data_IF_652807441042
#
_entry.id   IF_652807441042
#
_cell.length_a   1.000
_cell.length_b   1.000
_cell.length_c   1.000
_cell.angle_alpha   90.00
_cell.angle_beta   90.00
_cell.angle_gamma   90.00
#
_symmetry.space_group_name_H-M   'P 1'
#
loop_
_entity.id
_entity.type
_entity.pdbx_description
1 polymer ?
#
# COMPACT_ATOMS: atom_id res chain seq x y z
N UNK A 1 -2.54 -9.11 2.57
CA UNK A 1 -0.80 -8.28 2.46
C UNK A 1 -0.36 -7.29 1.66
N UNK A 2 -1.15 -7.42 0.48
CA UNK A 2 -0.86 -6.73 -0.86
C UNK A 2 -2.04 -6.03 -1.86
N UNK A 3 -2.15 -5.04 -1.65
CA UNK A 3 -3.37 -4.47 -1.98
C UNK A 3 -2.78 -4.22 -3.66
N UNK A 4 -3.11 -5.24 -4.59
CA UNK A 4 -3.18 -5.22 -5.84
C UNK A 4 -3.64 -4.56 -6.88
N UNK A 5 -3.03 -3.86 -7.75
CA UNK A 5 -3.65 -2.82 -8.76
C UNK A 5 -4.59 -2.06 -8.56
N UNK A 6 -3.88 -1.08 -7.77
CA UNK A 6 -4.18 0.07 -6.97
C UNK A 6 -4.51 1.11 -8.27
N UNK A 7 -5.20 1.62 -8.78
CA UNK A 7 -5.17 2.56 -9.98
C UNK A 7 -6.20 3.84 -9.35
N UNK A 8 -4.94 5.01 -9.92
CA UNK A 8 -5.54 6.24 -9.71
C UNK A 8 -6.63 6.70 -10.57
N UNK A 9 -7.49 7.49 -9.83
CA UNK A 9 -8.21 7.74 -11.03
C UNK A 9 -8.14 9.48 -12.23
N UNK A 10 -8.38 10.10 -12.29
CA UNK A 10 -8.15 11.64 -13.04
C UNK A 10 -7.73 12.70 -11.78
N UNK A 11 -8.40 12.64 -10.56
CA UNK A 11 -8.42 13.13 -9.84
C UNK A 11 -6.62 12.96 -8.87
N UNK A 12 -6.32 11.30 -9.04
CA UNK A 12 -5.40 11.02 -8.27
C UNK A 12 -4.13 11.13 -9.12
N UNK A 13 -3.87 10.91 -10.47
CA UNK A 13 -2.84 11.22 -11.24
C UNK A 13 -2.59 12.66 -11.00
N UNK A 14 -3.86 13.80 -10.62
CA UNK A 14 -3.31 15.23 -10.42
C UNK A 14 -2.83 15.72 -9.20
N UNK A 15 -3.10 14.90 -8.38
CA UNK A 15 -2.89 15.03 -6.92
C UNK A 15 -1.46 14.94 -6.32
N UNK A 16 -1.29 15.99 -5.64
CA UNK A 16 0.21 15.96 -5.35
C UNK A 16 0.64 14.57 -4.12
N UNK A 17 -0.13 14.13 -3.48
CA UNK A 17 0.20 12.86 -2.69
C UNK A 17 0.94 11.63 -4.20
N UNK A 18 0.69 11.95 -4.83
CA UNK A 18 1.27 10.92 -5.94
C UNK A 18 2.29 11.38 -6.92
N UNK A 19 2.61 12.49 -6.85
CA UNK A 19 3.42 12.81 -7.78
C UNK A 19 4.55 11.94 -7.51
N UNK A 20 5.26 11.86 -9.38
CA UNK A 20 6.12 10.63 -9.28
C UNK A 20 5.73 9.19 -9.26
N UNK A 21 4.06 8.45 -8.94
CA UNK A 21 3.99 7.64 -8.62
C UNK A 21 3.22 6.73 -9.73
N UNK A 22 3.37 5.90 -10.27
CA UNK A 22 2.67 5.05 -11.24
C UNK A 22 1.32 5.32 -10.99
N UNK A 23 0.54 5.13 -12.11
CA UNK A 23 -0.79 5.01 -12.04
C UNK A 23 -1.67 4.06 -11.82
N UNK A 24 -0.94 2.81 -12.29
CA UNK A 24 -1.02 1.63 -11.02
C UNK A 24 -0.34 0.90 -10.46
N UNK A 25 -0.40 0.44 -9.26
CA UNK A 25 0.49 0.02 -8.82
C UNK A 25 0.02 -0.74 -7.22
N UNK A 26 1.35 -1.85 -6.97
CA UNK A 26 0.57 -2.72 -5.73
C UNK A 26 1.09 -1.64 -4.26
N UNK A 27 0.55 -2.07 -3.15
CA UNK A 27 1.33 -1.70 -2.02
C UNK A 27 0.87 -2.70 -0.70
N UNK A 28 1.31 -2.65 0.32
CA UNK A 28 1.39 -3.60 1.72
C UNK A 28 -0.09 -2.63 2.44
N UNK A 29 -0.91 -3.96 2.33
CA UNK A 29 -2.30 -3.60 3.20
C UNK A 29 -2.00 -4.93 4.49
N UNK A 30 -3.22 -4.33 5.12
CA UNK A 30 -3.41 -5.32 6.81
C UNK A 30 -4.58 -4.71 7.40
N UNK A 31 -5.89 -4.93 6.52
CA UNK A 31 -7.35 -4.69 6.68
C UNK A 31 -8.51 -5.20 7.01
N UNK A 32 -9.13 -5.33 7.07
CA UNK A 32 -10.84 -6.64 6.87
C UNK A 32 -11.71 -5.13 6.85
N UNK A 33 -11.77 -3.96 7.01
CA UNK A 33 -12.66 -3.56 6.87
C UNK A 33 -12.54 -2.48 6.03
N UNK A 34 -13.89 -2.04 4.86
CA UNK A 34 -13.75 -1.42 3.71
C UNK A 34 -14.45 0.25 4.42
N UNK A 35 -13.69 1.17 3.76
CA UNK A 35 -14.67 2.47 4.05
C UNK A 35 -16.22 2.51 3.18
N UNK A 36 -16.72 2.50 4.21
CA UNK A 36 -18.12 2.79 3.93
C UNK A 36 -19.25 4.00 3.31
N UNK A 37 -18.36 4.95 4.43
CA UNK A 37 -19.08 6.29 4.38
C UNK A 37 -17.94 7.22 4.66
N UNK A 38 -17.99 7.81 3.39
CA UNK A 38 -16.73 9.24 3.44
C UNK A 38 -17.14 10.84 3.82
N UNK A 39 -16.54 11.32 4.61
CA UNK A 39 -16.67 12.98 5.11
C UNK A 39 -17.43 13.63 3.61
N UNK A 40 -18.13 14.68 3.91
CA UNK A 40 -18.26 15.87 3.14
C UNK A 40 -17.30 16.31 2.06
N UNK A 41 -17.29 16.53 1.18
CA UNK A 41 -16.65 17.03 -0.06
C UNK A 41 -15.02 16.29 -0.17
N UNK A 42 -15.19 14.73 0.03
CA UNK A 42 -14.51 14.15 -0.54
C UNK A 42 -13.93 13.86 -1.70
N UNK A 43 -13.00 13.24 -1.91
CA UNK A 43 -12.36 13.31 -3.57
C UNK A 43 -11.47 12.20 -3.07
N UNK A 44 -12.13 10.79 -3.99
CA UNK A 44 -11.84 9.42 -4.08
C UNK A 44 -10.65 9.85 -5.62
N UNK A 45 -9.13 9.22 -4.95
CA UNK A 45 -8.37 9.21 -5.34
C UNK A 45 -7.70 8.22 -6.51
N UNK A 46 -8.15 6.62 -5.61
CA UNK A 46 -7.48 5.35 -5.63
C UNK A 46 -8.05 4.57 -5.68
N UNK A 47 -8.24 3.52 -6.52
CA UNK A 47 -9.34 2.23 -5.67
C UNK A 47 -8.90 0.93 -6.72
N UNK A 48 -9.03 -0.22 -6.36
CA UNK A 48 -8.70 -1.52 -6.74
C UNK A 48 -10.25 -2.14 -7.02
N UNK A 49 -10.16 -3.90 -7.89
CA UNK A 49 -10.81 -4.55 -7.56
C UNK A 49 -11.80 -5.13 -6.15
N UNK A 50 -10.91 -4.72 -4.95
CA UNK A 50 -11.76 -5.43 -3.97
C UNK A 50 -11.85 -4.49 -3.24
N UNK A 51 -11.35 -2.89 -3.26
CA UNK A 51 -11.72 -2.04 -2.50
C UNK A 51 -12.03 -0.85 -3.91
N UNK A 52 -13.29 0.07 -3.51
CA UNK A 52 -13.68 1.15 -3.92
C UNK A 52 -12.80 2.55 -3.75
N UNK A 53 -12.55 2.25 -2.34
CA UNK A 53 -11.83 3.56 -1.56
C UNK A 53 -10.37 3.08 -1.50
N UNK A 54 -9.46 3.32 -1.79
CA UNK A 54 -7.99 3.29 -1.85
C UNK A 54 -6.97 4.33 -1.10
N UNK A 55 -7.91 5.43 -1.64
CA UNK A 55 -7.69 6.72 -1.55
C UNK A 55 -8.06 7.47 -1.67
N UNK A 56 -8.32 8.73 -0.50
CA UNK A 56 -9.50 9.53 -0.68
C UNK A 56 -8.62 11.41 -0.29
N UNK A 57 -8.57 12.03 -0.11
CA UNK A 57 -8.44 13.80 -0.02
C UNK A 57 -9.97 14.75 0.24
N UNK A 58 -9.52 15.23 1.37
CA UNK A 58 -10.71 15.96 1.60
C UNK A 58 -10.32 17.46 2.67
N UNK A 59 -10.94 18.50 2.98
CA UNK A 59 -10.80 19.43 3.76
C UNK A 59 -11.73 19.49 4.82
N UNK A 60 -11.46 19.40 6.24
CA UNK A 60 -12.20 19.72 7.49
C UNK A 60 -11.82 20.92 7.89
N UNK A 61 -12.43 22.12 7.90
CA UNK A 61 -12.12 23.03 8.21
C UNK A 61 -10.45 23.79 7.76
N UNK A 62 -9.80 23.65 8.70
CA UNK A 62 -8.63 24.59 8.43
C UNK A 62 -7.61 23.45 7.80
N UNK A 63 -7.85 22.60 8.05
CA UNK A 63 -6.98 20.61 7.93
C UNK A 63 -6.97 20.35 6.57
N UNK A 64 -6.43 20.04 5.79
CA UNK A 64 -6.07 19.03 4.52
C UNK A 64 -5.85 17.87 4.72
N UNK A 65 -6.75 16.91 4.82
CA UNK A 65 -6.55 15.50 5.03
C UNK A 65 -5.91 14.73 3.65
N UNK A 66 -5.22 13.71 3.58
CA UNK A 66 -4.90 12.53 2.36
C UNK A 66 -4.60 11.51 3.27
N UNK A 67 -5.87 10.49 2.93
CA UNK A 67 -5.70 8.76 3.37
C UNK A 67 -5.77 8.47 2.62
N UNK A 68 -5.11 6.82 2.96
CA UNK A 68 -5.05 5.95 1.92
C UNK A 68 -5.23 4.72 2.84
N UNK A 69 -5.95 3.63 2.35
CA UNK A 69 -6.36 2.20 2.93
C UNK A 69 -5.14 1.34 3.18
N UNK A 70 -4.43 1.67 2.50
CA UNK A 70 -3.47 0.63 2.22
C UNK A 70 -1.78 1.28 2.99
N UNK A 71 -0.78 0.67 3.20
CA UNK A 71 0.46 1.28 4.01
C UNK A 71 1.63 1.13 3.17
N UNK A 72 2.01 2.60 2.98
CA UNK A 72 3.15 3.24 2.31
C UNK A 72 3.88 3.29 2.66
N UNK A 73 3.97 3.51 4.86
CA UNK A 73 5.05 3.17 5.78
C UNK A 73 5.68 1.56 6.40
N UNK A 74 5.03 0.53 5.11
CA UNK A 74 5.45 -0.67 5.54
C UNK A 74 6.43 -0.90 4.73
N UNK A 75 7.59 -1.09 5.16
CA UNK A 75 9.05 -2.45 4.66
C UNK A 75 8.70 -3.61 4.67
N UNK A 76 9.20 -4.69 3.61
CA UNK A 76 9.23 -5.65 3.11
C UNK A 76 9.78 -6.48 4.60
N UNK A 77 10.63 -6.16 5.30
CA UNK A 77 11.06 -6.76 6.23
C UNK A 77 9.79 -6.64 7.81
N UNK A 78 9.65 -5.49 7.61
CA UNK A 78 8.40 -4.87 8.52
C UNK A 78 7.19 -5.88 8.33
N UNK A 79 6.99 -5.63 7.19
CA UNK A 79 5.81 -7.10 6.65
C UNK A 79 6.10 -8.47 6.88
N UNK A 80 7.11 -8.98 6.82
CA UNK A 80 7.69 -10.18 7.53
C UNK A 80 7.42 -10.31 8.82
N UNK A 81 7.51 -9.75 9.57
CA UNK A 81 7.32 -9.91 11.35
C UNK A 81 6.40 -9.50 11.68
N UNK A 82 5.08 -8.71 10.75
CA UNK A 82 3.60 -8.53 10.97
C UNK A 82 2.98 -10.08 10.50
N UNK A 83 3.97 -10.74 9.65
CA UNK A 83 3.34 -12.19 8.81
C UNK A 83 3.56 -13.20 10.00
N UNK A 84 4.39 -13.02 10.55
CA UNK A 84 5.16 -14.39 11.42
C UNK A 84 4.08 -13.62 13.09
N UNK A 85 3.42 -12.69 13.01
CA UNK A 85 2.93 -12.40 14.42
C UNK A 85 1.63 -13.11 14.25
N UNK A 86 1.00 -13.29 12.79
CA UNK A 86 -0.63 -13.51 12.21
C UNK A 86 -0.48 -14.68 11.62
N UNK A 87 0.53 -15.67 11.64
CA UNK A 87 0.48 -16.91 10.70
C UNK A 87 -0.65 -18.25 10.98
N UNK A 88 -1.03 -18.22 11.76
CA UNK A 88 -2.12 -18.87 11.87
C UNK A 88 -3.61 -18.25 11.47
N UNK A 89 -3.68 -16.65 11.44
CA UNK A 89 -4.57 -15.97 11.00
C UNK A 89 -4.46 -16.19 9.81
N UNK A 90 -3.49 -15.82 8.73
CA UNK A 90 -3.61 -15.70 7.08
C UNK A 90 -3.38 -17.20 6.77
N UNK A 91 -3.24 -18.24 7.38
CA UNK A 91 -3.39 -19.79 6.86
C UNK A 91 -4.79 -19.90 6.97
N UNK A 92 -5.46 -19.55 8.30
CA UNK A 92 -6.90 -20.48 8.80
C UNK A 92 -7.93 -19.65 7.92
N UNK A 93 -7.81 -18.14 7.07
CA UNK A 93 -8.58 -17.17 6.52
C UNK A 93 -8.19 -17.55 4.55
N UNK A 94 -7.06 -18.62 4.94
CA UNK A 94 -7.19 -19.00 3.70
C UNK A 94 -6.33 -18.07 2.27
N UNK A 95 -5.17 -16.79 2.86
CA UNK A 95 -4.77 -16.01 2.24
C UNK A 95 -3.24 -16.59 1.49
N UNK A 96 -3.23 -17.23 2.08
CA UNK A 96 -2.33 -18.75 1.60
C UNK A 96 -3.02 -20.03 1.61
N UNK A 97 -2.93 -20.74 0.49
CA UNK A 97 -2.65 -22.07 0.63
C UNK A 97 -2.25 -23.03 1.91
N UNK A 98 -1.26 -22.70 2.02
CA UNK A 98 -0.53 -23.78 3.17
C UNK A 98 0.95 -22.83 3.36
N UNK A 99 1.55 -23.45 4.38
CA UNK A 99 2.72 -23.75 4.86
C UNK A 99 3.93 -23.21 4.08
N UNK A 100 3.96 -23.78 3.05
CA UNK A 100 5.08 -23.95 1.66
C UNK A 100 4.86 -22.13 1.37
N UNK A 101 4.06 -22.18 1.07
CA UNK A 101 3.38 -20.55 0.12
C UNK A 101 3.91 -19.22 1.30
N UNK A 102 3.10 -19.69 2.58
CA UNK A 102 3.45 -18.68 3.50
C UNK A 102 4.72 -18.34 3.68
N UNK A 103 5.58 -19.55 4.19
CA UNK A 103 7.40 -20.06 4.41
C UNK A 103 7.78 -18.42 3.27
N UNK A 104 7.36 -19.06 1.71
CA UNK A 104 8.03 -18.80 0.41
C UNK A 104 7.89 -17.00 0.58
N UNK A 105 6.59 -16.34 0.96
CA UNK A 105 6.80 -15.14 1.13
C UNK A 105 6.87 -13.98 2.50
N UNK A 106 7.18 -15.22 3.12
CA UNK A 106 7.86 -14.29 4.38
C UNK A 106 8.78 -14.34 4.23
N UNK A 107 9.73 -15.23 4.30
CA UNK A 107 11.05 -15.38 3.90
C UNK A 107 11.69 -14.61 2.32
N UNK A 108 10.88 -14.33 1.81
CA UNK A 108 11.49 -13.42 0.92
C UNK A 108 11.24 -11.58 1.12
N UNK A 109 10.20 -11.54 2.22
CA UNK A 109 10.15 -9.98 2.83
C UNK A 109 11.38 -10.05 3.69
N UNK A 110 11.61 -10.85 4.25
CA UNK A 110 12.98 -10.86 5.09
C UNK A 110 14.04 -10.68 4.82
N UNK A 111 14.99 -10.88 3.70
CA UNK A 111 15.72 -11.32 3.10
C UNK A 111 15.80 -10.50 1.35
N UNK A 112 15.18 -9.76 0.97
CA UNK A 112 14.94 -9.41 -0.38
C UNK A 112 16.31 -9.20 -1.06
N UNK A 113 17.65 -9.12 -0.53
CA UNK A 113 18.68 -8.59 -1.12
C UNK A 113 19.55 -9.78 -1.16
N UNK A 114 18.95 -10.97 -0.51
CA UNK A 114 19.66 -12.79 -0.57
C UNK A 114 18.82 -13.09 -2.51
N UNK A 115 17.52 -12.48 -2.39
CA UNK A 115 16.72 -12.94 -3.84
C UNK A 115 16.67 -12.48 -4.80
N UNK A 116 17.80 -11.85 -5.13
CA UNK A 116 17.79 -11.14 -6.06
C UNK A 116 17.93 -11.54 -7.58
N UNK A 117 18.62 -12.92 -7.43
CA UNK A 117 18.97 -13.53 -9.27
C UNK A 117 18.06 -14.91 -8.79
N UNK A 118 16.51 -14.74 -7.67
CA UNK A 118 16.10 -15.83 -7.35
C UNK A 118 14.59 -15.57 -8.17
N UNK A 119 13.71 -16.71 -9.13
CA UNK A 119 12.35 -15.70 -9.64
C UNK A 119 11.65 -16.00 -8.25
N UNK A 120 10.87 -14.38 -8.48
CA UNK A 120 10.15 -13.70 -7.21
C UNK A 120 9.41 -14.84 -7.72
N UNK A 121 8.50 -14.96 -5.89
CA UNK A 121 7.47 -15.44 -6.14
C UNK A 121 6.23 -15.00 -6.42
N UNK A 122 5.60 -14.84 -7.51
CA UNK A 122 4.30 -14.21 -7.84
C UNK A 122 4.36 -13.00 -7.80
N UNK A 123 4.76 -12.14 -9.36
CA UNK A 123 4.21 -10.87 -9.51
C UNK A 123 4.50 -9.28 -8.69
N UNK A 124 5.46 -9.49 -7.69
CA UNK A 124 6.05 -8.50 -6.67
C UNK A 124 6.24 -7.36 -7.29
N UNK A 125 5.85 -6.48 -7.71
CA UNK A 125 6.03 -4.79 -8.38
C UNK A 125 7.46 -4.57 -7.93
N UNK A 126 8.47 -3.80 -8.35
CA UNK A 126 9.89 -3.44 -8.02
C UNK A 126 8.81 -2.14 -7.01
N UNK A 127 7.87 -1.64 -6.79
CA UNK A 127 7.34 -0.80 -6.20
C UNK A 127 6.82 -0.98 -4.89
N UNK A 128 6.76 -2.08 -4.72
CA UNK A 128 6.67 -3.16 -3.26
C UNK A 128 8.06 -2.84 -2.50
N UNK A 129 9.08 -3.00 -2.98
CA UNK A 129 10.76 -3.52 -2.45
C UNK A 129 11.82 -2.20 -2.90
N UNK A 130 11.20 -1.20 -3.58
CA UNK A 130 12.19 -0.06 -3.72
C UNK A 130 11.66 0.51 -2.87
N UNK A 131 12.28 1.00 -1.37
CA UNK A 131 11.73 2.30 -1.01
C UNK A 131 11.54 3.53 -1.30
N UNK A 132 11.93 3.95 -2.05
CA UNK A 132 11.48 5.79 -2.70
C UNK A 132 9.92 5.26 -3.45
N UNK A 133 9.97 3.88 -4.03
CA UNK A 133 8.61 3.83 -4.97
C UNK A 133 7.31 3.95 -3.92
N UNK A 134 7.75 2.89 -2.88
CA UNK A 134 6.90 2.67 -2.13
C UNK A 134 6.01 3.79 -0.78
N UNK A 135 7.28 4.69 -0.76
CA UNK A 135 7.10 5.54 0.42
C UNK A 135 6.86 6.41 -0.48
N UNK A 136 6.29 7.35 -1.51
CA UNK A 136 6.59 8.59 -2.10
C UNK A 136 4.93 9.40 -1.71
N UNK A 137 3.96 8.30 -1.05
CA UNK A 137 2.91 9.72 -0.67
C UNK A 137 3.19 10.44 0.44
N UNK A 138 4.04 9.45 1.75
CA UNK A 138 4.79 9.87 2.48
C UNK A 138 5.92 11.45 2.40
N UNK A 139 6.70 11.46 1.19
CA UNK A 139 7.41 12.51 0.74
C UNK A 139 6.92 13.16 0.38
N UNK A 140 5.75 13.26 -0.20
CA UNK A 140 4.99 14.21 -1.08
C UNK A 140 4.36 14.86 -0.15
N UNK A 141 3.98 13.89 0.82
CA UNK A 141 3.23 14.87 2.24
C UNK A 141 4.08 15.69 3.04
N UNK A 142 5.29 15.15 3.00
CA UNK A 142 6.60 16.41 3.85
C UNK A 142 6.47 17.52 2.93
N UNK A 143 7.04 17.43 1.85
CA UNK A 143 7.22 18.21 0.80
C UNK A 143 5.81 18.76 0.75
N UNK A 144 4.46 18.97 0.63
CA UNK A 144 3.27 19.57 0.92
C UNK A 144 3.60 20.61 1.72
N UNK A 145 3.80 20.12 3.02
CA UNK A 145 3.99 21.13 4.26
C UNK A 145 5.01 21.86 4.18
N UNK A 146 6.14 21.28 4.02
CA UNK A 146 7.37 22.27 3.31
C UNK A 146 6.48 23.75 2.64
N UNK A 147 5.99 23.37 1.59
CA UNK A 147 5.55 24.32 0.62
C UNK A 147 4.50 25.53 1.25
N UNK A 148 3.81 25.39 2.36
CA UNK A 148 3.06 25.79 2.79
C UNK A 148 3.15 27.13 3.97
N UNK A 149 4.56 26.40 4.35
CA UNK A 149 5.29 27.41 5.15
C UNK A 149 6.01 29.09 4.67
#
# INVERSE_FOLDING_TARGET
IIAKNINLNEAGVKHPMYYGKSKTFNSFCFHYDDTETLPENTTILASNENSKIQAISFTNENSKVWAVQYHPEFDPVWMSGLMSQREKLLLDEGIYNNQEEFNSYKNYFSNIEMFNDQKIPLNISDNLINQKMHTLELLNWLNFLKNQS
#
